data_IF_075366047413
#
_entry.id   IF_075366047413
#
_cell.length_a   1.000
_cell.length_b   1.000
_cell.length_c   1.000
_cell.angle_alpha   90.00
_cell.angle_beta   90.00
_cell.angle_gamma   90.00
#
_symmetry.space_group_name_H-M   'P 1'
#
loop_
_entity.id
_entity.type
_entity.pdbx_description
1 polymer ?
#
# COMPACT_ATOMS: atom_id res chain seq x y z
N UNK A 1 -2.37 -61.37 -20.77
CA UNK A 1 -2.28 -59.95 -20.89
C UNK A 1 -2.96 -59.48 -19.32
N UNK A 2 -3.16 -60.48 -18.44
CA UNK A 2 -3.16 -60.01 -17.02
C UNK A 2 -2.05 -60.12 -16.14
N UNK A 3 -0.99 -60.62 -16.18
CA UNK A 3 -0.23 -60.63 -15.39
C UNK A 3 0.55 -59.55 -15.05
N UNK A 4 0.74 -59.29 -15.86
CA UNK A 4 1.87 -57.74 -16.14
C UNK A 4 1.42 -56.63 -15.26
N UNK A 5 -0.45 -56.69 -15.49
CA UNK A 5 -1.34 -55.47 -15.09
C UNK A 5 -1.44 -55.48 -13.54
N UNK A 6 -1.65 -56.84 -12.77
CA UNK A 6 -1.15 -56.91 -11.47
C UNK A 6 0.18 -56.93 -10.55
N UNK A 7 1.15 -57.44 -11.39
CA UNK A 7 2.77 -57.12 -10.84
C UNK A 7 2.80 -55.33 -11.02
N UNK A 8 2.20 -54.41 -11.81
CA UNK A 8 2.33 -52.96 -12.25
C UNK A 8 1.11 -52.78 -10.50
N UNK A 9 0.02 -52.96 -10.33
CA UNK A 9 -0.27 -52.75 -9.42
C UNK A 9 0.06 -52.73 -8.15
N UNK A 10 0.65 -53.93 -7.90
CA UNK A 10 1.26 -54.29 -7.06
C UNK A 10 2.51 -53.64 -6.46
N UNK A 11 3.29 -53.25 -7.63
CA UNK A 11 4.25 -52.41 -7.58
C UNK A 11 4.02 -50.54 -6.90
N UNK A 12 2.89 -50.59 -7.41
CA UNK A 12 2.18 -49.36 -7.33
C UNK A 12 1.74 -49.16 -5.53
N UNK A 13 0.78 -50.43 -5.11
CA UNK A 13 0.33 -50.49 -3.91
C UNK A 13 1.79 -50.23 -2.95
N UNK A 14 3.05 -51.25 -3.03
CA UNK A 14 4.06 -51.30 -2.39
C UNK A 14 4.76 -49.78 -2.11
N UNK A 15 4.87 -49.08 -3.53
CA UNK A 15 5.62 -47.47 -3.64
C UNK A 15 4.13 -46.94 -2.78
N UNK A 16 2.99 -46.76 -2.31
CA UNK A 16 2.13 -45.99 -1.82
C UNK A 16 2.44 -46.08 0.05
N UNK A 17 2.55 -47.33 -0.29
CA UNK A 17 2.81 -47.89 1.31
C UNK A 17 4.31 -47.12 1.77
N UNK A 18 5.06 -47.27 1.02
CA UNK A 18 6.44 -47.05 1.43
C UNK A 18 6.47 -45.31 1.82
N UNK A 19 5.61 -44.85 0.85
CA UNK A 19 5.11 -43.37 0.84
C UNK A 19 4.54 -42.69 2.01
N UNK A 20 3.65 -43.55 2.56
CA UNK A 20 2.68 -43.35 3.79
C UNK A 20 3.88 -43.79 4.93
N UNK A 21 4.53 -44.64 4.95
CA UNK A 21 5.44 -45.05 6.12
C UNK A 21 6.12 -43.59 6.54
N UNK A 22 7.16 -43.37 5.28
CA UNK A 22 7.71 -41.93 5.35
C UNK A 22 7.35 -41.02 5.19
N UNK A 23 5.92 -40.38 4.66
CA UNK A 23 5.30 -39.89 5.93
C UNK A 23 4.86 -39.59 7.26
N UNK A 24 4.46 -40.78 8.08
CA UNK A 24 4.10 -40.80 9.03
C UNK A 24 5.36 -41.20 10.13
N UNK A 25 6.31 -40.86 9.29
CA UNK A 25 7.79 -41.22 9.96
C UNK A 25 8.21 -39.76 10.55
N UNK A 26 8.25 -38.79 8.95
CA UNK A 26 8.53 -37.34 8.92
C UNK A 26 7.29 -36.68 10.17
N UNK A 27 6.20 -37.10 10.32
CA UNK A 27 5.30 -36.59 11.17
C UNK A 27 5.37 -36.47 12.37
N UNK A 28 6.20 -37.75 12.51
CA UNK A 28 6.20 -38.06 14.35
C UNK A 28 7.27 -37.51 14.71
N UNK A 29 8.29 -36.79 13.94
CA UNK A 29 9.75 -36.04 14.34
C UNK A 29 9.43 -34.88 13.94
N UNK A 30 8.27 -34.19 13.50
CA UNK A 30 8.09 -32.97 13.53
C UNK A 30 7.89 -32.64 15.28
N UNK A 31 8.05 -32.17 16.07
CA UNK A 31 7.96 -31.38 17.35
C UNK A 31 7.30 -30.39 16.64
N UNK A 32 5.85 -30.53 17.35
CA UNK A 32 4.97 -29.68 17.36
C UNK A 32 5.41 -28.60 18.44
N UNK A 33 6.08 -27.79 17.98
CA UNK A 33 6.12 -26.48 18.32
C UNK A 33 5.11 -25.85 18.91
N UNK A 34 5.26 -24.36 19.95
CA UNK A 34 4.61 -23.86 19.99
C UNK A 34 3.37 -22.84 19.42
N UNK A 35 4.28 -22.98 17.85
CA UNK A 35 3.14 -22.31 16.81
C UNK A 35 3.40 -23.45 15.64
N UNK A 36 2.18 -23.79 14.61
CA UNK A 36 1.95 -23.69 13.38
C UNK A 36 2.91 -23.21 12.65
N UNK A 37 4.04 -23.51 11.56
CA UNK A 37 4.42 -22.63 10.78
C UNK A 37 3.91 -21.79 10.13
N UNK A 38 2.83 -22.13 9.24
CA UNK A 38 1.67 -21.23 8.76
C UNK A 38 1.60 -19.76 9.74
N UNK A 39 1.07 -20.00 10.77
CA UNK A 39 0.25 -19.22 11.75
C UNK A 39 1.97 -18.32 12.06
N UNK A 40 2.63 -18.77 12.19
CA UNK A 40 4.22 -17.94 12.12
C UNK A 40 4.52 -16.97 11.18
N UNK A 41 4.10 -17.78 10.00
CA UNK A 41 4.20 -17.28 8.62
C UNK A 41 2.83 -15.93 8.71
N UNK A 42 1.86 -16.39 8.72
CA UNK A 42 0.41 -15.52 8.97
C UNK A 42 0.94 -14.32 9.79
N UNK A 43 1.74 -14.23 10.57
CA UNK A 43 1.76 -13.59 11.62
C UNK A 43 3.16 -12.10 11.33
N UNK A 44 4.34 -12.78 10.93
CA UNK A 44 4.96 -12.28 10.04
C UNK A 44 4.71 -10.82 9.64
N UNK A 45 3.63 -11.84 8.69
CA UNK A 45 3.08 -11.00 7.29
C UNK A 45 2.23 -9.39 7.80
N UNK A 46 1.31 -10.24 8.83
CA UNK A 46 0.53 -9.38 9.52
C UNK A 46 1.53 -7.78 9.89
N UNK A 47 2.59 -8.21 10.99
CA UNK A 47 3.86 -7.05 11.41
C UNK A 47 4.00 -6.66 10.25
N UNK A 48 4.54 -6.83 9.21
CA UNK A 48 4.85 -6.37 8.09
C UNK A 48 4.48 -5.31 7.49
N UNK A 49 2.78 -5.82 7.25
CA UNK A 49 1.60 -5.16 6.38
C UNK A 49 1.20 -3.29 7.89
N UNK A 50 1.20 -3.88 8.92
CA UNK A 50 1.08 -3.12 10.04
C UNK A 50 2.40 -1.96 10.10
N UNK A 51 3.25 -2.19 9.88
CA UNK A 51 4.70 -1.55 10.15
C UNK A 51 4.18 -1.12 8.91
N UNK A 52 4.62 -1.47 7.46
CA UNK A 52 4.59 -0.31 5.96
C UNK A 52 3.18 -0.10 6.33
N UNK A 53 1.69 0.23 6.72
CA UNK A 53 1.12 1.14 7.03
C UNK A 53 1.25 2.12 8.08
N UNK A 54 1.95 2.11 9.00
CA UNK A 54 2.32 2.65 9.70
C UNK A 54 3.49 3.95 9.55
N UNK A 55 4.23 3.27 8.83
CA UNK A 55 5.44 4.19 8.38
C UNK A 55 4.54 5.06 6.82
N UNK A 56 3.60 4.77 6.29
CA UNK A 56 2.60 5.64 5.47
C UNK A 56 1.98 6.51 6.55
N UNK A 57 1.56 6.02 7.31
CA UNK A 57 0.86 7.05 8.13
C UNK A 57 1.73 8.26 8.85
N UNK A 58 2.77 7.75 8.84
CA UNK A 58 4.26 8.77 9.81
C UNK A 58 4.44 9.90 8.85
N UNK A 59 4.30 9.05 7.47
CA UNK A 59 4.48 10.07 6.52
C UNK A 59 3.61 11.09 5.62
N UNK A 60 2.38 10.64 5.92
CA UNK A 60 1.33 11.37 5.71
C UNK A 60 1.09 12.74 6.99
N UNK A 61 1.51 12.66 8.33
CA UNK A 61 2.16 13.20 9.14
C UNK A 61 2.62 14.49 8.93
N UNK A 62 3.96 13.76 9.12
CA UNK A 62 5.06 14.68 8.62
C UNK A 62 5.07 15.58 7.08
N UNK A 63 4.57 15.18 6.10
CA UNK A 63 4.25 16.17 5.17
C UNK A 63 2.82 17.23 5.62
N UNK A 64 2.16 16.55 5.96
CA UNK A 64 0.93 17.67 7.27
C UNK A 64 1.46 18.56 7.38
N UNK A 65 2.71 18.24 8.84
CA UNK A 65 3.32 18.88 9.62
C UNK A 65 4.05 19.80 8.88
N UNK A 66 4.93 19.55 7.78
CA UNK A 66 5.42 20.71 6.18
C UNK A 66 4.93 21.34 5.94
N UNK A 67 3.51 21.09 5.60
CA UNK A 67 2.90 22.24 4.72
C UNK A 67 2.22 23.32 5.99
N UNK A 68 1.99 22.60 7.18
CA UNK A 68 1.62 23.57 8.21
C UNK A 68 2.78 24.61 8.59
N UNK A 69 4.17 23.97 8.89
CA UNK A 69 4.86 24.71 9.08
C UNK A 69 5.56 25.82 8.15
N UNK A 70 5.33 25.56 6.88
CA UNK A 70 5.85 26.15 5.63
C UNK A 70 4.58 27.48 5.57
N UNK A 71 3.22 27.10 5.72
CA UNK A 71 2.41 28.20 5.42
C UNK A 71 2.26 29.34 6.80
N UNK A 72 2.78 28.59 7.94
CA UNK A 72 3.29 29.28 9.14
C UNK A 72 4.65 30.44 8.60
N UNK A 73 5.14 29.81 8.10
CA UNK A 73 6.45 30.61 7.99
C UNK A 73 6.58 31.59 6.58
N UNK A 74 5.86 31.17 6.22
CA UNK A 74 5.79 32.37 4.75
C UNK A 74 4.57 33.41 4.72
N UNK A 75 3.69 33.09 5.90
CA UNK A 75 2.58 34.13 6.07
C UNK A 75 1.12 34.52 4.78
N UNK A 76 1.13 35.09 4.46
CA UNK A 76 0.01 35.51 3.65
C UNK A 76 1.11 36.86 2.84
N UNK A 77 0.55 36.95 1.34
CA UNK A 77 1.61 37.89 0.37
C UNK A 77 1.46 39.15 0.89
N UNK A 78 2.52 39.45 0.61
CA UNK A 78 2.67 41.60 1.06
C UNK A 78 1.47 41.75 -0.28
N UNK A 79 0.55 43.04 0.42
CA UNK A 79 0.28 43.76 -1.40
C UNK A 79 0.77 44.60 -1.79
N UNK A 80 0.71 44.09 -3.35
CA UNK A 80 1.88 45.01 -4.23
C UNK A 80 0.57 45.83 -5.01
N UNK A 81 -0.77 45.45 -5.24
CA UNK A 81 -1.56 46.05 -6.07
C UNK A 81 -1.82 47.34 -5.68
N UNK A 82 -1.95 47.91 -5.09
CA UNK A 82 -2.42 49.29 -4.13
C UNK A 82 -1.61 49.95 -3.39
N UNK A 83 -0.56 49.52 -3.87
CA UNK A 83 0.71 50.20 -2.85
C UNK A 83 1.27 51.47 -3.96
N UNK A 84 1.63 52.02 -2.89
CA UNK A 84 2.57 53.73 -3.47
C UNK A 84 4.02 53.43 -3.54
N UNK A 85 4.82 54.04 -4.54
CA UNK A 85 6.11 53.28 -4.98
C UNK A 85 7.11 53.35 -3.80
N UNK A 86 7.14 54.12 -3.17
CA UNK A 86 7.94 54.20 -2.12
C UNK A 86 7.35 52.73 -0.69
N UNK A 87 6.70 52.53 -0.87
CA UNK A 87 5.78 51.29 -0.09
C UNK A 87 6.64 50.28 -1.04
N UNK A 88 6.44 49.60 -2.79
CA UNK A 88 6.84 49.09 -3.52
C UNK A 88 8.04 48.83 -2.79
N UNK A 89 9.10 50.01 -2.84
CA UNK A 89 10.57 50.39 -2.74
C UNK A 89 11.07 49.16 -1.15
N UNK A 90 10.12 49.38 -0.60
CA UNK A 90 10.33 49.01 1.00
C UNK A 90 10.10 47.37 0.97
N UNK A 91 9.22 47.39 0.47
CA UNK A 91 8.51 45.82 0.70
C UNK A 91 9.55 45.13 -0.22
N UNK A 92 10.30 45.32 -0.91
CA UNK A 92 11.23 44.68 -1.89
C UNK A 92 12.77 44.73 -1.55
N UNK A 93 13.26 45.59 -0.21
CA UNK A 93 14.32 45.73 0.31
C UNK A 93 13.96 44.88 1.99
N UNK A 94 12.84 44.59 2.44
CA UNK A 94 12.88 43.40 3.44
C UNK A 94 12.56 42.25 2.92
N UNK A 95 11.98 42.05 1.83
CA UNK A 95 12.21 40.83 1.38
C UNK A 95 13.81 40.07 0.94
N UNK A 96 14.25 41.22 0.13
CA UNK A 96 15.77 40.66 0.09
C UNK A 96 16.64 40.12 1.32
N UNK A 97 16.45 41.09 2.31
CA UNK A 97 16.96 41.26 3.49
C UNK A 97 16.25 39.89 4.19
N UNK A 98 15.20 39.42 4.03
CA UNK A 98 14.52 38.12 4.56
C UNK A 98 15.15 36.58 3.85
N UNK A 99 15.45 36.98 2.83
CA UNK A 99 15.79 35.69 1.91
C UNK A 99 17.48 36.03 2.44
N UNK A 100 18.11 36.87 2.46
CA UNK A 100 19.74 36.77 3.10
C UNK A 100 19.84 36.59 4.31
N UNK A 101 19.03 36.36 5.31
CA UNK A 101 18.77 35.77 6.37
C UNK A 101 18.90 34.14 5.92
N UNK A 102 17.45 33.76 5.79
CA UNK A 102 17.18 32.43 5.26
C UNK A 102 17.93 31.40 4.84
N UNK A 103 18.95 32.34 3.88
CA UNK A 103 19.82 31.56 3.40
C UNK A 103 20.98 31.27 3.79
N UNK A 104 21.12 32.18 4.80
CA UNK A 104 22.56 32.15 6.10
C UNK A 104 22.40 30.76 7.00
N UNK A 105 20.92 31.01 7.44
CA UNK A 105 20.61 29.83 8.45
C UNK A 105 20.52 28.44 7.35
N UNK A 106 19.95 28.30 5.93
CA UNK A 106 20.20 27.48 5.25
C UNK A 106 21.15 26.41 5.17
N UNK A 107 22.27 27.63 4.87
CA UNK A 107 23.70 27.07 4.83
C UNK A 107 24.33 26.17 6.03
N UNK A 108 23.88 27.00 7.58
CA UNK A 108 23.92 26.16 8.38
C UNK A 108 23.42 25.27 8.96
N UNK A 109 22.37 25.22 8.64
CA UNK A 109 21.61 23.48 8.77
C UNK A 109 22.19 22.34 7.36
N UNK A 110 22.08 22.97 6.33
CA UNK A 110 22.94 22.11 5.34
C UNK A 110 24.55 21.26 5.43
N UNK A 111 25.19 22.38 6.19
CA UNK A 111 26.26 21.65 6.70
C UNK A 111 26.11 21.06 7.60
N UNK A 112 25.34 21.14 8.56
CA UNK A 112 25.02 20.40 10.22
C UNK A 112 24.53 18.96 9.86
N UNK A 113 23.86 18.64 8.40
CA UNK A 113 23.39 17.69 7.49
C UNK A 113 24.57 16.58 7.15
N UNK A 114 25.32 17.79 6.45
CA UNK A 114 26.27 16.50 5.55
C UNK A 114 27.21 16.54 6.49
N UNK A 115 27.82 17.21 7.93
CA UNK A 115 28.50 15.91 8.53
C UNK A 115 27.83 14.91 9.61
N UNK A 116 26.60 15.23 9.64
CA UNK A 116 26.17 13.96 10.47
C UNK A 116 26.20 13.21 9.17
N UNK A 117 25.95 13.48 7.81
CA UNK A 117 25.59 12.31 6.87
C UNK A 117 27.28 11.00 7.22
N UNK A 118 27.88 12.11 7.22
CA UNK A 118 29.72 11.87 6.83
C UNK A 118 29.93 11.17 8.42
N UNK A 119 29.68 11.43 9.71
CA UNK A 119 29.28 10.43 10.45
C UNK A 119 28.64 9.13 10.62
N UNK A 120 27.54 8.87 9.84
CA UNK A 120 26.72 7.97 9.66
C UNK A 120 27.56 7.03 8.40
N UNK A 121 28.03 7.31 7.60
CA UNK A 121 28.84 6.55 6.76
C UNK A 121 29.84 6.20 7.47
N UNK A 122 30.71 6.93 8.31
CA UNK A 122 31.67 6.10 8.96
C UNK A 122 31.67 5.40 9.89
N UNK A 123 30.54 5.92 10.62
CA UNK A 123 29.61 4.30 12.06
C UNK A 123 29.07 3.17 10.67
N UNK A 124 28.40 3.47 9.78
CA UNK A 124 28.03 2.40 8.85
C UNK A 124 29.41 1.54 8.41
N UNK A 125 30.54 2.19 8.26
CA UNK A 125 31.75 1.42 7.52
C UNK A 125 32.04 0.65 9.01
N UNK A 126 31.93 1.15 9.75
CA UNK A 126 32.51 0.36 11.07
C UNK A 126 32.15 -1.06 11.55
N UNK A 127 30.64 -0.57 11.38
CA UNK A 127 29.65 -1.76 11.62
C UNK A 127 29.93 -2.71 10.86
N UNK A 128 29.97 -2.63 9.50
CA UNK A 128 30.19 -3.36 8.22
C UNK A 128 31.54 -4.38 7.98
N UNK A 129 32.41 -3.54 8.54
CA UNK A 129 33.85 -4.07 8.63
C UNK A 129 33.77 -5.05 9.76
N UNK A 130 33.36 -4.66 11.38
CA UNK A 130 33.07 -5.45 12.46
C UNK A 130 31.81 -6.83 12.06
N UNK A 131 31.20 -6.82 11.07
CA UNK A 131 30.39 -8.20 10.73
C UNK A 131 30.92 -8.95 9.90
N UNK A 132 32.15 -8.35 8.89
CA UNK A 132 33.14 -9.76 8.59
C UNK A 132 32.45 -9.18 7.03
N UNK A 133 33.75 -8.37 6.17
CA UNK A 133 33.67 -7.97 4.84
C UNK A 133 33.22 -9.42 3.79
N UNK A 134 32.90 -10.45 4.78
CA UNK A 134 33.12 -11.70 3.84
C UNK A 134 31.92 -12.95 4.56
N UNK A 135 30.68 -12.49 4.18
CA UNK A 135 29.74 -13.06 4.06
C UNK A 135 29.18 -12.71 2.58
N UNK A 136 29.93 -13.69 1.74
CA UNK A 136 29.68 -13.74 0.07
C UNK A 136 27.94 -14.22 0.20
N UNK A 137 27.08 -13.47 -0.40
CA UNK A 137 25.63 -13.76 -0.30
C UNK A 137 25.87 -15.14 -1.34
N UNK A 138 24.90 -16.45 -0.79
CA UNK A 138 25.32 -17.30 -1.45
C UNK A 138 24.42 -16.97 -3.03
N UNK A 139 25.63 -16.89 -4.43
CA UNK A 139 25.37 -16.53 -5.69
C UNK A 139 24.01 -17.49 -5.84
N UNK A 140 23.32 -17.17 -5.82
CA UNK A 140 22.00 -17.89 -6.93
C UNK A 140 21.94 -17.48 -8.23
N UNK A 141 22.06 -18.89 -9.33
CA UNK A 141 21.73 -18.50 -10.46
C UNK A 141 20.36 -17.97 -10.39
N UNK A 142 20.64 -16.31 -11.06
CA UNK A 142 19.31 -15.75 -11.28
C UNK A 142 18.93 -15.52 -12.94
N UNK A 143 18.63 -15.72 -13.72
CA UNK A 143 18.11 -15.70 -14.87
C UNK A 143 17.37 -14.46 -14.95
N UNK A 144 18.16 -13.25 -16.10
CA UNK A 144 18.32 -12.24 -16.19
C UNK A 144 16.49 -11.74 -16.35
N UNK A 145 15.66 -12.69 -16.89
CA UNK A 145 14.35 -12.52 -17.44
C UNK A 145 13.48 -13.30 -16.68
N UNK A 146 13.81 -13.92 -15.59
CA UNK A 146 12.68 -14.81 -14.98
C UNK A 146 11.86 -14.48 -13.62
N UNK A 147 12.72 -13.58 -13.45
CA UNK A 147 11.96 -12.47 -12.46
C UNK A 147 10.74 -11.28 -13.24
N UNK A 148 11.37 -10.67 -14.35
CA UNK A 148 9.60 -10.66 -14.91
C UNK A 148 8.84 -11.07 -15.62
N UNK A 149 9.12 -12.29 -16.58
CA UNK A 149 8.18 -13.33 -16.90
C UNK A 149 7.25 -13.75 -15.81
N UNK A 150 7.83 -13.89 -14.42
CA UNK A 150 7.10 -14.70 -13.31
C UNK A 150 5.78 -13.19 -13.09
N UNK A 151 6.75 -12.04 -12.91
CA UNK A 151 5.74 -11.00 -12.59
C UNK A 151 4.40 -10.95 -13.62
N UNK A 152 4.66 -11.16 -15.62
CA UNK A 152 4.19 -11.25 -16.29
C UNK A 152 3.32 -12.29 -15.98
N UNK A 153 3.70 -13.24 -16.17
CA UNK A 153 2.31 -14.20 -15.36
C UNK A 153 2.03 -14.22 -14.41
N UNK A 154 2.47 -13.49 -13.26
CA UNK A 154 1.08 -13.66 -11.85
C UNK A 154 -0.03 -12.40 -12.34
N UNK A 155 0.54 -11.40 -13.47
CA UNK A 155 0.03 -10.27 -13.66
C UNK A 155 -1.12 -10.62 -14.27
N UNK A 156 -1.04 -11.86 -15.31
CA UNK A 156 -1.93 -12.65 -16.35
C UNK A 156 -2.67 -13.82 -15.54
N UNK A 157 -1.89 -14.20 -14.88
CA UNK A 157 -2.77 -14.95 -13.90
C UNK A 157 -3.91 -14.25 -12.90
N UNK A 158 -3.52 -13.09 -12.33
CA UNK A 158 -4.41 -11.98 -11.27
C UNK A 158 -5.33 -11.57 -12.82
N UNK A 159 -5.37 -11.11 -13.72
CA UNK A 159 -5.87 -10.98 -14.65
C UNK A 159 -7.39 -11.98 -15.11
N UNK A 160 -6.55 -13.29 -15.07
CA UNK A 160 -7.56 -14.34 -15.59
C UNK A 160 -8.35 -14.70 -14.52
N UNK A 161 -7.80 -14.66 -13.06
CA UNK A 161 -8.77 -14.75 -11.91
C UNK A 161 -9.91 -14.07 -10.98
N UNK A 162 -9.23 -12.65 -11.87
CA UNK A 162 -10.51 -11.46 -11.89
C UNK A 162 -11.55 -11.76 -12.63
N UNK A 163 -11.48 -12.72 -14.12
CA UNK A 163 -12.40 -13.23 -15.32
C UNK A 163 -12.91 -14.48 -14.88
N UNK A 164 -12.85 -14.98 -13.82
CA UNK A 164 -13.73 -15.95 -13.27
C UNK A 164 -15.15 -15.68 -13.32
N UNK A 165 -15.62 -14.45 -13.28
CA UNK A 165 -16.95 -14.15 -13.27
C UNK A 165 -17.33 -14.32 -14.92
N UNK A 166 -16.52 -13.16 -15.85
CA UNK A 166 -16.77 -13.54 -17.32
C UNK A 166 -17.47 -14.83 -17.83
N UNK A 167 -16.51 -15.41 -17.46
CA UNK A 167 -16.75 -17.00 -18.23
C UNK A 167 -18.20 -17.92 -17.82
N UNK A 168 -18.70 -17.54 -16.59
CA UNK A 168 -19.61 -17.97 -16.04
C UNK A 168 -21.26 -17.52 -16.89
N UNK A 169 -22.35 -18.67 -17.24
CA UNK A 169 -23.57 -18.04 -17.93
C UNK A 169 -24.36 -17.50 -16.45
N UNK A 170 -24.59 -16.47 -15.85
CA UNK A 170 -25.37 -16.15 -14.76
C UNK A 170 -26.87 -16.79 -15.01
N UNK A 171 -27.16 -17.47 -13.87
CA UNK A 171 -28.34 -18.21 -13.56
C UNK A 171 -29.32 -17.19 -13.29
N UNK A 172 -30.52 -17.17 -14.18
CA UNK A 172 -31.75 -16.73 -13.92
C UNK A 172 -32.13 -16.64 -12.49
N UNK A 173 -31.94 -15.86 -11.58
CA UNK A 173 -33.31 -16.46 -10.18
C UNK A 173 -34.37 -15.74 -10.73
N UNK A 174 -35.35 -16.49 -10.67
CA UNK A 174 -36.98 -16.09 -10.90
C UNK A 174 -36.78 -16.56 -9.22
N UNK A 175 -37.62 -15.97 -8.41
CA UNK A 175 -37.28 -15.33 -6.68
C UNK A 175 -35.95 -14.17 -6.39
N UNK A 176 -37.02 -12.91 -6.98
CA UNK A 176 -36.63 -12.50 -6.03
C UNK A 176 -37.36 -11.83 -4.88
N UNK A 177 -37.31 -12.00 -3.66
CA UNK A 177 -38.34 -11.00 -2.47
C UNK A 177 -38.14 -9.76 -2.75
N UNK A 178 -39.12 -9.17 -3.12
CA UNK A 178 -39.24 -7.84 -3.62
C UNK A 178 -39.43 -6.95 -2.03
N UNK A 179 -38.37 -6.79 -1.38
CA UNK A 179 -38.78 -5.67 -0.10
C UNK A 179 -38.14 -4.87 -0.22
N UNK A 180 -36.65 -4.61 -0.67
CA UNK A 180 -35.65 -3.45 -1.17
C UNK A 180 -36.20 -2.15 -2.16
N UNK A 181 -37.13 -2.84 -3.30
CA UNK A 181 -37.34 -1.83 -3.79
C UNK A 181 -38.50 -0.83 -3.60
N UNK A 182 -39.12 -1.28 -2.49
CA UNK A 182 -40.27 -0.50 -2.02
C UNK A 182 -39.63 0.61 -0.98
N UNK A 183 -38.71 0.73 -0.54
CA UNK A 183 -38.03 1.41 0.53
C UNK A 183 -37.12 2.72 0.04
N UNK A 184 -36.82 2.58 -1.61
CA UNK A 184 -36.46 3.47 -2.48
C UNK A 184 -37.18 4.34 -2.91
N UNK A 185 -38.14 3.74 -3.74
CA UNK A 185 -38.92 4.20 -4.61
C UNK A 185 -39.87 4.92 -3.44
N UNK A 186 -40.48 4.52 -2.16
CA UNK A 186 -41.24 5.66 -1.29
C UNK A 186 -40.50 7.08 -0.95
N UNK A 187 -39.48 7.01 -0.61
CA UNK A 187 -38.36 7.46 -0.14
C UNK A 187 -38.56 8.90 -1.45
N UNK A 188 -37.81 7.97 -2.65
CA UNK A 188 -37.51 9.31 -3.28
C UNK A 188 -39.25 9.84 -3.88
N UNK A 189 -39.94 9.34 -3.99
CA UNK A 189 -41.41 9.71 -4.40
C UNK A 189 -41.44 10.92 -3.34
N UNK A 190 -41.59 10.96 -2.03
CA UNK A 190 -41.99 11.93 -1.08
C UNK A 190 -41.20 13.10 -1.08
N UNK A 191 -39.86 12.93 -1.40
CA UNK A 191 -38.74 14.14 -1.42
C UNK A 191 -39.08 14.69 -2.61
N UNK A 192 -39.49 13.84 -3.90
CA UNK A 192 -39.72 14.59 -5.18
C UNK A 192 -41.31 15.62 -5.21
N UNK A 193 -42.37 14.92 -3.93
CA UNK A 193 -43.43 15.42 -4.19
C UNK A 193 -43.09 16.57 -3.53
N UNK A 194 -42.12 16.68 -1.96
CA UNK A 194 -42.01 17.79 -1.54
C UNK A 194 -41.64 19.12 -2.19
N UNK A 195 -40.76 19.10 -3.18
CA UNK A 195 -39.97 20.10 -4.16
C UNK A 195 -41.25 20.48 -4.87
N UNK A 196 -41.83 19.56 -5.77
CA UNK A 196 -42.08 20.00 -6.72
C UNK A 196 -43.20 21.01 -5.62
N UNK A 197 -44.06 20.63 -4.70
CA UNK A 197 -45.57 21.61 -3.76
C UNK A 197 -44.70 22.97 -3.53
N UNK A 198 -43.80 22.87 -3.30
CA UNK A 198 -42.92 24.39 -2.85
C UNK A 198 -42.01 24.77 -3.54
N UNK A 199 -42.09 24.58 -5.33
CA UNK A 199 -41.82 25.47 -5.71
C UNK A 199 -43.54 25.72 -7.04
N UNK A 200 -44.05 25.14 -6.79
CA UNK A 200 -45.66 25.46 -7.27
C UNK A 200 -46.30 26.61 -6.53
N UNK A 201 -45.63 26.90 -5.14
CA UNK A 201 -46.16 27.43 -3.92
C UNK A 201 -45.46 28.52 -4.31
N UNK A 202 -43.85 28.85 -4.71
CA UNK A 202 -43.14 29.85 -5.17
C UNK A 202 -43.80 30.26 -6.70
N UNK A 203 -44.05 29.71 -7.29
CA UNK A 203 -44.54 30.29 -8.33
C UNK A 203 -45.98 31.31 -8.43
N UNK A 204 -46.68 30.49 -7.63
CA UNK A 204 -48.32 31.39 -7.17
C UNK A 204 -48.07 32.88 -6.01
N UNK A 205 -46.66 32.64 -6.16
CA UNK A 205 -46.50 34.12 -4.77
C UNK A 205 -45.80 35.40 -5.77
N UNK A 206 -45.48 34.98 -7.33
CA UNK A 206 -44.52 35.65 -7.98
C UNK A 206 -46.14 36.24 -9.06
N UNK A 207 -47.17 35.85 -9.26
CA UNK A 207 -48.21 36.37 -10.32
C UNK A 207 -49.14 37.02 -9.11
#
# INVERSE_FOLDING_TARGET
>A
MGDAKAKFDEKERKKLEIRKRLEAQMKSTKKKGFMTPERKKALKNLLRRKAAEEVKRQQEIRERERQKAISERTGKPKPTHDSNEAALIAICKEYHNRIYKLNEEKWDLELAVCLKEYEIQEIQSRVNDMRGKFIVPPLKKVSKYQTQLEKMRQWTYKLAKMDMRGGLKPVKKEYELDDSKLVSDRIGSKIGQYFLNKIDSFQCLIN
#
